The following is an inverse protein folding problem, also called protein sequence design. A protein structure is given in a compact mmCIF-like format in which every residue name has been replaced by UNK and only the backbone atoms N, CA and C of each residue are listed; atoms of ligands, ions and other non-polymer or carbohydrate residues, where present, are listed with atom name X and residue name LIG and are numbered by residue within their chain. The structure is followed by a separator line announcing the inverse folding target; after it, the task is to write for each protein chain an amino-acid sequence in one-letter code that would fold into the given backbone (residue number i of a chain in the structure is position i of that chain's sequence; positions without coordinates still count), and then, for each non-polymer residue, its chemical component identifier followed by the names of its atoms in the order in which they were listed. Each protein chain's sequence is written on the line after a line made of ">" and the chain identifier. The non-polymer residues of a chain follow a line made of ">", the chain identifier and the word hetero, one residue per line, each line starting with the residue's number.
data_IF_899825355961
#
_entry.id   IF_899825355961
#
_cell.length_a   1.000
_cell.length_b   1.000
_cell.length_c   1.000
_cell.angle_alpha   90.00
_cell.angle_beta   90.00
_cell.angle_gamma   90.00
#
_symmetry.space_group_name_H-M   'P 1'
#
loop_
_entity.id
_entity.type
_entity.pdbx_description
1 polymer ?
#
# COMPACT_ATOMS: atom_id res chain seq x y z
N UNK A 1 -25.43 4.61 3.56
CA UNK A 1 -23.91 5.15 2.45
C UNK A 1 -23.87 3.87 1.97
N UNK A 2 -24.02 3.35 0.42
CA UNK A 2 -24.03 2.33 0.17
C UNK A 2 -22.02 2.07 -0.48
N UNK A 3 -21.57 1.20 0.18
CA UNK A 3 -20.10 1.07 -0.44
C UNK A 3 -19.96 0.43 -1.47
N UNK A 4 -19.49 0.80 -2.73
CA UNK A 4 -18.98 0.61 -4.19
C UNK A 4 -18.02 -0.71 -3.56
N UNK A 5 -18.62 -1.66 -4.37
CA UNK A 5 -18.01 -3.23 -4.01
C UNK A 5 -16.62 -3.32 -5.03
N UNK A 6 -15.53 -2.54 -4.28
CA UNK A 6 -14.05 -2.38 -4.40
C UNK A 6 -12.99 -4.05 -5.21
N UNK A 7 -14.11 -4.84 -5.07
CA UNK A 7 -13.80 -6.00 -5.79
C UNK A 7 -13.68 -6.68 -7.12
N UNK A 8 -12.57 -6.48 -8.08
CA UNK A 8 -12.20 -6.25 -9.36
C UNK A 8 -13.26 -7.55 -9.94
N UNK A 9 -14.33 -7.14 -10.43
CA UNK A 9 -15.40 -8.20 -11.47
C UNK A 9 -14.92 -9.22 -12.56
N UNK A 10 -13.36 -9.01 -12.59
CA UNK A 10 -12.81 -10.19 -13.55
C UNK A 10 -12.36 -11.31 -12.74
N UNK A 11 -13.30 -11.76 -11.34
CA UNK A 11 -12.62 -12.66 -10.13
C UNK A 11 -12.62 -13.84 -10.92
N UNK A 12 -12.89 -14.55 -11.89
CA UNK A 12 -13.06 -16.38 -12.35
C UNK A 12 -12.25 -16.96 -13.23
N UNK A 13 -10.82 -17.01 -13.22
CA UNK A 13 -9.96 -17.68 -13.84
C UNK A 13 -9.25 -18.60 -12.87
N UNK A 14 -9.05 -18.01 -11.89
CA UNK A 14 -8.35 -18.90 -10.61
C UNK A 14 -8.89 -19.04 -9.13
N UNK A 15 -9.49 -20.05 -8.97
CA UNK A 15 -9.93 -20.61 -7.88
C UNK A 15 -9.91 -19.96 -6.77
N UNK A 16 -10.47 -19.47 -5.66
CA UNK A 16 -10.07 -19.20 -4.13
C UNK A 16 -8.93 -17.46 -4.39
N UNK A 17 -9.15 -17.17 -5.61
CA UNK A 17 -8.24 -15.74 -5.58
C UNK A 17 -9.13 -14.68 -5.57
N UNK A 18 -9.03 -13.61 -4.91
CA UNK A 18 -9.83 -12.39 -4.65
C UNK A 18 -9.11 -11.23 -4.98
N UNK A 19 -9.30 -10.79 -5.79
CA UNK A 19 -8.76 -9.35 -6.54
C UNK A 19 -9.39 -8.50 -6.12
N UNK A 20 -8.78 -7.13 -4.74
CA UNK A 20 -9.97 -6.48 -4.26
C UNK A 20 -8.29 -4.63 -4.56
N UNK A 21 -9.47 -3.93 -4.96
CA UNK A 21 -8.00 -2.45 -5.70
C UNK A 21 -8.52 -1.68 -4.42
N UNK A 22 -7.23 -1.37 -3.57
CA UNK A 22 -7.12 -0.61 -2.54
C UNK A 22 -6.31 -0.20 -1.88
N UNK A 23 -5.97 0.63 -0.99
CA UNK A 23 -4.67 0.53 -0.44
C UNK A 23 -5.05 -0.07 0.88
N UNK A 24 -3.70 -0.74 1.89
CA UNK A 24 -3.71 -1.19 2.96
C UNK A 24 -2.95 0.24 3.63
N UNK A 25 -3.67 0.60 5.03
CA UNK A 25 -2.81 1.07 6.05
C UNK A 25 -2.15 0.32 7.27
N UNK A 26 -2.70 -0.46 7.52
CA UNK A 26 -2.15 -0.85 8.54
C UNK A 26 -2.27 -2.49 8.51
N UNK A 27 -1.71 -3.28 9.74
CA UNK A 27 -2.48 -4.60 10.14
C UNK A 27 -3.25 -4.91 11.10
N UNK A 28 -4.14 -5.67 11.26
CA UNK A 28 -5.00 -5.92 12.09
C UNK A 28 -4.32 -6.98 12.72
N UNK A 29 -4.09 -6.42 14.44
CA UNK A 29 -3.02 -7.55 15.00
C UNK A 29 -3.71 -7.38 16.55
N UNK A 30 -3.89 -8.74 17.16
CA UNK A 30 -4.32 -9.07 18.42
C UNK A 30 -3.86 -9.09 19.85
N UNK A 31 -4.36 -8.48 20.71
CA UNK A 31 -3.46 -8.50 22.02
C UNK A 31 -2.35 -9.46 22.61
N UNK A 32 -2.44 -10.16 21.60
CA UNK A 32 -1.11 -11.70 22.07
C UNK A 32 -0.11 -11.53 20.71
N UNK A 33 0.02 -10.23 19.73
CA UNK A 33 0.66 -9.94 18.35
C UNK A 33 0.05 -11.04 17.28
N UNK A 34 -1.19 -12.23 17.41
CA UNK A 34 -1.67 -12.91 16.38
C UNK A 34 -2.31 -11.89 14.68
N UNK A 35 -1.92 -12.32 14.15
CA UNK A 35 -2.27 -12.05 12.76
C UNK A 35 -3.99 -11.73 12.62
N UNK A 36 -4.93 -10.92 12.51
CA UNK A 36 -6.12 -10.61 12.22
C UNK A 36 -6.37 -10.69 10.46
N UNK A 37 -5.56 -9.82 10.10
CA UNK A 37 -5.88 -9.47 8.44
C UNK A 37 -5.19 -7.76 8.45
N UNK A 38 -6.08 -7.06 7.62
CA UNK A 38 -5.66 -5.80 7.16
C UNK A 38 -6.70 -4.94 7.21
N UNK A 39 -6.32 -3.45 7.66
CA UNK A 39 -6.92 -2.25 7.73
C UNK A 39 -6.77 -1.25 6.38
N UNK A 40 -7.84 -1.38 5.39
CA UNK A 40 -7.60 -0.14 4.33
C UNK A 40 -8.14 1.56 4.88
N UNK A 41 -7.01 1.38 3.50
CA UNK A 41 -7.60 3.90 3.64
C UNK A 41 -8.78 4.00 4.10
N UNK A 42 -9.93 3.06 3.27
CA UNK A 42 -11.61 3.08 3.16
C UNK A 42 -12.09 3.00 4.97
N UNK A 43 -11.32 2.60 5.84
CA UNK A 43 -11.70 1.75 7.02
C UNK A 43 -12.44 0.42 7.05
N UNK A 44 -12.15 -0.20 5.86
CA UNK A 44 -12.77 -1.61 5.83
C UNK A 44 -11.99 -2.34 6.15
N UNK A 45 -11.91 -3.24 7.30
CA UNK A 45 -11.01 -4.64 7.72
C UNK A 45 -11.25 -5.88 6.84
N UNK A 46 -10.17 -6.26 6.28
CA UNK A 46 -10.19 -8.08 5.65
C UNK A 46 -9.15 -8.66 6.84
N UNK A 47 -10.31 -9.77 6.51
CA UNK A 47 -9.83 -10.86 7.55
C UNK A 47 -9.00 -11.66 7.36
N UNK A 48 -8.13 -12.32 7.67
CA UNK A 48 -7.14 -13.44 6.90
C UNK A 48 -6.06 -13.76 8.46
N UNK A 49 -5.41 -15.05 8.05
CA UNK A 49 -4.94 -15.71 9.14
C UNK A 49 -3.32 -15.63 9.05
N UNK A 50 -3.10 -15.17 8.01
CA UNK A 50 -1.97 -14.80 7.32
C UNK A 50 -2.14 -13.41 6.29
N UNK A 51 -0.77 -12.43 6.72
CA UNK A 51 -0.72 -11.49 5.54
C UNK A 51 1.19 -11.74 5.31
N UNK A 52 0.74 -11.25 3.82
CA UNK A 52 2.19 -11.57 2.90
C UNK A 52 2.38 -10.13 2.45
N UNK A 53 3.05 -9.11 2.72
CA UNK A 53 4.06 -8.02 2.63
C UNK A 53 4.67 -8.23 1.41
N UNK A 54 4.41 -7.63 0.35
CA UNK A 54 4.81 -7.24 -0.84
C UNK A 54 4.72 -6.20 -1.28
N UNK A 55 4.81 -4.79 -0.83
CA UNK A 55 5.00 -4.01 -1.25
C UNK A 55 6.47 -2.86 -1.82
N UNK A 56 6.72 -3.77 -1.85
CA UNK A 56 8.13 -3.19 -3.37
C UNK A 56 8.58 -2.46 -3.17
N UNK A 57 8.84 -0.89 -3.53
CA UNK A 57 9.60 -0.01 -3.78
C UNK A 57 8.39 1.29 -2.96
N UNK A 58 7.20 1.03 -2.16
CA UNK A 58 6.35 1.60 -2.17
C UNK A 58 6.60 1.98 -0.18
N UNK A 59 6.74 0.99 0.43
CA UNK A 59 6.54 0.99 1.84
C UNK A 59 7.74 2.37 2.27
N UNK A 60 6.99 3.43 2.78
CA UNK A 60 7.72 5.12 3.36
C UNK A 60 8.71 5.25 1.70
N UNK A 61 8.34 4.24 0.32
CA UNK A 61 9.37 5.02 -0.75
C UNK A 61 9.93 6.18 -0.71
N UNK A 62 10.65 6.47 -1.19
CA UNK A 62 11.54 8.00 -1.56
C UNK A 62 12.28 7.79 -2.86
N UNK A 63 11.94 8.82 -3.79
CA UNK A 63 12.85 8.96 -4.97
C UNK A 63 13.78 10.25 -5.09
N UNK A 64 14.95 10.06 -5.68
CA UNK A 64 16.18 10.85 -5.25
C UNK A 64 16.13 11.26 -7.10
N UNK A 65 16.89 12.02 -7.17
CA UNK A 65 16.99 13.18 -8.42
C UNK A 65 18.28 14.03 -8.46
N UNK A 66 19.27 13.53 -8.17
CA UNK A 66 20.14 14.44 -7.73
C UNK A 66 20.38 14.89 -6.20
N UNK A 67 20.45 16.28 -6.28
CA UNK A 67 19.65 17.03 -4.86
C UNK A 67 18.06 16.92 -4.60
N UNK A 68 17.31 16.55 -5.11
CA UNK A 68 16.60 16.41 -4.82
C UNK A 68 15.76 15.43 -4.45
N UNK A 69 14.33 15.43 -4.03
CA UNK A 69 14.09 13.95 -3.47
C UNK A 69 12.31 14.09 -2.53
N UNK A 70 11.84 13.47 -3.01
CA UNK A 70 10.60 13.13 -2.83
C UNK A 70 9.94 11.86 -2.23
N UNK A 71 8.96 12.05 -1.84
CA UNK A 71 8.16 10.64 -1.18
C UNK A 71 7.38 10.12 -1.94
N UNK A 72 7.70 8.75 -2.76
CA UNK A 72 7.24 8.37 -3.66
C UNK A 72 7.52 7.07 -3.83
N UNK A 73 6.28 5.91 -4.52
CA UNK A 73 6.46 4.70 -4.42
C UNK A 73 7.05 4.34 -5.95
N UNK A 74 6.93 4.74 -6.85
CA UNK A 74 7.34 4.71 -8.16
C UNK A 74 7.23 6.21 -9.06
N UNK A 75 8.13 6.17 -10.42
CA UNK A 75 8.07 7.19 -11.18
C UNK A 75 6.89 7.32 -12.04
N UNK A 76 5.88 7.24 -12.55
CA UNK A 76 4.97 7.51 -13.64
C UNK A 76 5.27 7.58 -14.99
N UNK A 77 5.04 6.54 -15.66
CA UNK A 77 5.75 6.65 -16.91
C UNK A 77 4.46 6.98 -18.31
N UNK A 78 4.29 8.22 -18.24
CA UNK A 78 3.39 9.10 -18.43
C UNK A 78 4.21 9.80 -19.95
N UNK A 79 4.18 9.90 -21.33
CA UNK A 79 4.79 9.95 -22.09
C UNK A 79 4.75 11.50 -22.63
N UNK A 80 3.71 12.52 -21.57
CA UNK A 80 3.02 13.78 -21.70
C UNK A 80 4.61 14.55 -21.12
N UNK A 81 5.04 15.48 -21.77
CA UNK A 81 6.41 16.63 -21.27
C UNK A 81 5.86 16.99 -20.75
N UNK A 82 6.05 16.91 -19.16
CA UNK A 82 5.91 17.24 -18.03
C UNK A 82 7.22 18.95 -17.94
N UNK A 83 7.37 19.61 -17.82
CA UNK A 83 8.31 20.86 -17.72
C UNK A 83 8.43 20.56 -15.66
N UNK A 84 9.70 20.58 -15.48
CA UNK A 84 10.03 20.56 -14.03
C UNK A 84 9.11 20.97 -12.82
N UNK A 85 8.35 20.09 -12.87
CA UNK A 85 7.19 20.16 -11.78
C UNK A 85 6.90 18.81 -11.33
N UNK A 86 6.98 18.61 -9.67
CA UNK A 86 6.92 17.35 -8.96
C UNK A 86 5.44 16.96 -9.39
N UNK A 87 5.14 16.65 -9.72
CA UNK A 87 3.72 15.93 -10.22
C UNK A 87 3.85 13.95 -10.95
N UNK A 88 4.59 13.73 -11.34
CA UNK A 88 4.31 12.59 -11.86
C UNK A 88 4.95 11.64 -10.69
N UNK A 89 4.33 10.95 -9.69
CA UNK A 89 4.80 10.02 -8.51
C UNK A 89 3.38 9.27 -8.09
N UNK A 90 3.32 8.40 -7.86
CA UNK A 90 2.29 6.99 -7.33
C UNK A 90 3.19 7.22 -5.85
N UNK A 91 2.06 7.72 -5.12
CA UNK A 91 1.90 8.12 -3.62
C UNK A 91 2.65 6.07 -2.82
N UNK A 92 3.92 6.53 -1.99
CA UNK A 92 4.33 5.64 -1.24
C UNK A 92 3.05 5.13 0.03
N UNK A 93 3.33 3.75 0.15
CA UNK A 93 2.54 3.30 1.31
C UNK A 93 2.99 3.28 2.81
N UNK A 94 2.85 4.97 2.96
CA UNK A 94 3.62 5.55 4.24
C UNK A 94 2.96 5.54 5.40
N UNK A 95 1.27 4.77 5.43
CA UNK A 95 1.05 4.17 6.77
C UNK A 95 1.08 2.97 7.46
N UNK A 96 1.24 2.01 6.50
CA UNK A 96 2.19 0.80 6.29
C UNK A 96 3.04 0.97 7.00
N UNK A 97 4.04 1.72 6.42
CA UNK A 97 6.00 2.10 7.11
C UNK A 97 5.58 2.57 8.39
N UNK A 98 4.50 3.27 8.87
CA UNK A 98 4.20 3.61 10.40
C UNK A 98 3.77 2.41 11.18
N UNK A 99 3.16 1.65 10.19
CA UNK A 99 2.37 0.42 11.28
C UNK A 99 3.71 -0.54 11.64
N UNK A 100 4.40 -0.99 10.54
CA UNK A 100 5.65 -1.59 10.86
C UNK A 100 6.70 -0.88 11.76
N UNK A 101 6.74 -0.11 12.01
CA UNK A 101 7.56 0.51 13.30
C UNK A 101 6.74 0.90 14.06
N UNK A 102 5.58 0.81 14.22
CA UNK A 102 4.71 0.45 15.58
C UNK A 102 4.95 -0.68 16.06
N UNK A 103 4.87 -2.27 15.54
CA UNK A 103 4.89 -3.08 15.77
C UNK A 103 6.73 -3.84 16.17
N UNK A 104 7.35 -2.58 16.06
CA UNK A 104 9.03 -3.10 16.55
C UNK A 104 9.58 -3.65 15.56
N UNK A 105 8.71 -3.70 14.26
CA UNK A 105 9.81 -3.90 13.09
C UNK A 105 10.63 -2.91 12.68
N UNK A 106 12.42 -3.13 11.92
CA UNK A 106 13.22 -2.29 11.52
C UNK A 106 12.68 -2.21 10.67
N UNK A 107 12.11 -0.52 10.25
CA UNK A 107 12.49 0.06 8.90
C UNK A 107 13.48 1.17 8.63
N UNK A 108 14.75 0.40 8.06
CA UNK A 108 15.64 1.15 7.48
C UNK A 108 15.08 2.57 6.58
N UNK A 109 15.94 3.85 6.35
CA UNK A 109 15.91 4.78 5.91
C UNK A 109 17.46 5.07 4.94
#
# INVERSE_FOLDING_TARGET
>A
LTGQNQFIQNQDVIKNLHIYQGSVDSLSVGTDGECKGVNLSNGETLKSKCVVLTTGTFLGGRIHIGRESRMAGRMVRSSEPQDDKPGNVEAPSNEMSECIKRLGFPVDR
#
